data_IF_931629051084
#
_entry.id   IF_931629051084
#
_cell.length_a   1.000
_cell.length_b   1.000
_cell.length_c   1.000
_cell.angle_alpha   90.00
_cell.angle_beta   90.00
_cell.angle_gamma   90.00
#
_symmetry.space_group_name_H-M   'P 1'
#
loop_
_entity.id
_entity.type
_entity.pdbx_description
1 polymer ?
#
# COMPACT_ATOMS: atom_id res chain seq x y z
N UNK A 1 -35.50 -38.88 7.74
CA UNK A 1 -35.75 -38.21 6.47
C UNK A 1 -34.46 -39.09 5.32
N UNK A 2 -34.79 -39.95 4.35
CA UNK A 2 -33.77 -40.27 3.40
C UNK A 2 -33.38 -39.49 2.18
N UNK A 3 -32.82 -39.43 1.77
CA UNK A 3 -32.42 -38.46 0.44
C UNK A 3 -32.23 -39.37 -0.27
N UNK A 4 -33.07 -38.92 -1.49
CA UNK A 4 -32.62 -40.08 -2.17
C UNK A 4 -31.85 -39.38 -3.62
N UNK A 5 -30.93 -40.22 -3.80
CA UNK A 5 -29.83 -39.66 -4.79
C UNK A 5 -28.49 -39.33 -4.46
N UNK A 6 -28.16 -39.15 -3.09
CA UNK A 6 -26.92 -38.99 -2.64
C UNK A 6 -26.22 -40.25 -2.70
N UNK A 7 -25.37 -40.98 -3.49
CA UNK A 7 -24.39 -42.07 -3.05
C UNK A 7 -23.28 -41.93 -2.74
N UNK A 8 -22.80 -41.10 -2.53
CA UNK A 8 -21.21 -40.88 -1.57
C UNK A 8 -20.23 -40.51 -2.88
N UNK A 9 -20.76 -40.15 -4.18
CA UNK A 9 -19.99 -40.27 -5.31
C UNK A 9 -18.57 -39.15 -4.60
N UNK A 10 -17.52 -39.58 -4.65
CA UNK A 10 -16.35 -38.87 -4.46
C UNK A 10 -16.62 -37.46 -5.41
N UNK A 11 -16.31 -36.19 -4.87
CA UNK A 11 -16.15 -35.11 -5.37
C UNK A 11 -17.29 -33.76 -5.20
N UNK A 12 -18.41 -34.01 -4.88
CA UNK A 12 -19.49 -33.24 -4.48
C UNK A 12 -19.29 -32.78 -3.24
N UNK A 13 -19.82 -31.64 -3.00
CA UNK A 13 -19.71 -30.58 -1.63
C UNK A 13 -21.30 -30.86 -1.19
N UNK A 14 -21.69 -30.82 -0.53
CA UNK A 14 -23.21 -31.05 -0.30
C UNK A 14 -23.38 -29.92 1.12
N UNK A 15 -23.97 -29.05 1.16
CA UNK A 15 -24.40 -27.84 2.06
C UNK A 15 -25.96 -28.00 2.10
N UNK A 16 -26.86 -27.46 3.33
CA UNK A 16 -27.88 -27.24 3.37
C UNK A 16 -28.66 -25.99 3.69
N UNK A 17 -29.65 -25.53 3.29
CA UNK A 17 -30.33 -24.82 4.35
C UNK A 17 -31.82 -25.17 4.56
N UNK A 18 -31.92 -25.21 6.17
CA UNK A 18 -33.24 -25.50 6.22
C UNK A 18 -33.78 -24.17 6.99
N UNK A 19 -34.79 -23.79 6.56
CA UNK A 19 -35.81 -22.70 7.08
C UNK A 19 -35.85 -23.02 9.14
N UNK A 20 -35.87 -21.68 9.68
CA UNK A 20 -36.13 -22.42 10.95
C UNK A 20 -34.65 -23.43 11.74
N UNK A 21 -34.16 -23.54 11.65
CA UNK A 21 -33.13 -24.41 12.41
C UNK A 21 -31.99 -23.74 12.70
N UNK A 22 -31.65 -23.99 13.83
CA UNK A 22 -30.45 -22.99 14.75
C UNK A 22 -28.83 -23.24 13.86
N UNK A 23 -28.90 -23.57 12.86
CA UNK A 23 -27.49 -23.94 12.31
C UNK A 23 -26.64 -25.30 12.79
N UNK A 24 -27.64 -26.55 13.17
CA UNK A 24 -27.04 -27.53 13.72
C UNK A 24 -26.93 -28.13 12.27
N UNK A 25 -25.67 -28.93 12.23
CA UNK A 25 -25.23 -29.93 11.01
C UNK A 25 -26.46 -31.29 10.86
N UNK A 26 -26.58 -31.44 9.41
CA UNK A 26 -27.35 -32.93 9.70
C UNK A 26 -26.58 -33.92 9.38
N UNK A 27 -26.96 -35.02 10.38
CA UNK A 27 -26.62 -36.40 10.23
C UNK A 27 -27.08 -37.46 9.38
N UNK A 28 -26.47 -38.13 8.16
CA UNK A 28 -26.86 -38.35 7.07
C UNK A 28 -27.31 -40.18 7.54
N UNK A 29 -26.83 -40.26 8.50
CA UNK A 29 -27.84 -41.23 9.24
C UNK A 29 -26.93 -42.11 10.30
N UNK A 30 -28.00 -43.00 11.38
CA UNK A 30 -27.59 -42.92 12.98
C UNK A 30 -26.39 -43.74 12.97
N UNK A 31 -25.67 -44.08 11.78
CA UNK A 31 -24.20 -45.02 11.69
C UNK A 31 -22.95 -43.95 11.04
N UNK A 32 -23.86 -42.94 10.51
CA UNK A 32 -22.02 -42.04 9.65
C UNK A 32 -21.99 -40.84 10.54
N UNK A 33 -20.78 -40.80 10.69
CA UNK A 33 -20.16 -39.56 11.53
C UNK A 33 -19.61 -38.30 10.52
N UNK A 34 -20.56 -38.07 9.38
CA UNK A 34 -20.20 -37.49 8.32
C UNK A 34 -21.40 -36.23 8.55
N UNK A 35 -21.54 -35.46 8.94
CA UNK A 35 -22.40 -34.07 9.28
C UNK A 35 -22.51 -33.32 8.10
N UNK A 36 -23.21 -32.86 7.37
CA UNK A 36 -23.99 -32.19 6.35
C UNK A 36 -23.80 -30.80 7.20
N UNK A 37 -22.95 -29.79 6.23
CA UNK A 37 -23.38 -28.30 7.29
C UNK A 37 -24.27 -27.90 6.63
N UNK A 38 -25.22 -27.28 7.79
CA UNK A 38 -26.93 -26.49 7.59
C UNK A 38 -26.78 -25.32 7.66
N UNK A 39 -27.25 -24.68 7.34
CA UNK A 39 -28.03 -23.01 7.17
C UNK A 39 -28.77 -21.88 7.81
N UNK A 40 -29.05 -21.21 8.23
CA UNK A 40 -30.45 -21.02 8.38
C UNK A 40 -30.78 -20.76 7.29
N UNK A 41 -30.28 -20.28 6.57
CA UNK A 41 -30.64 -19.00 5.11
C UNK A 41 -29.83 -19.64 4.09
N UNK A 42 -30.42 -19.32 2.57
CA UNK A 42 -29.94 -20.05 1.76
C UNK A 42 -28.50 -18.82 1.10
N UNK A 43 -28.87 -17.66 1.22
CA UNK A 43 -27.60 -16.89 1.31
C UNK A 43 -26.55 -16.85 2.00
N UNK A 44 -26.63 -17.66 3.28
CA UNK A 44 -25.18 -17.93 4.48
C UNK A 44 -24.56 -19.14 3.79
N UNK A 45 -25.44 -20.24 3.04
CA UNK A 45 -25.30 -21.04 2.80
C UNK A 45 -24.07 -20.91 0.97
N UNK A 46 -24.98 -20.30 0.31
CA UNK A 46 -24.09 -19.86 -0.91
C UNK A 46 -22.72 -18.98 -0.94
N UNK A 47 -22.51 -18.40 0.24
CA UNK A 47 -21.24 -17.40 0.76
C UNK A 47 -20.43 -18.08 1.53
N UNK A 48 -21.29 -19.42 1.84
CA UNK A 48 -20.42 -20.47 2.87
C UNK A 48 -19.66 -21.39 1.72
N UNK A 49 -20.69 -21.59 0.47
CA UNK A 49 -19.70 -22.59 -0.33
C UNK A 49 -19.03 -21.80 -1.35
N UNK A 50 -19.05 -20.26 -1.64
CA UNK A 50 -18.44 -19.73 -2.66
C UNK A 50 -16.86 -19.59 -2.14
N UNK A 51 -16.51 -19.39 -0.70
CA UNK A 51 -15.27 -19.32 0.06
C UNK A 51 -14.67 -20.76 0.13
N UNK A 52 -15.07 -21.90 0.30
CA UNK A 52 -14.80 -22.99 0.28
C UNK A 52 -14.02 -23.47 -0.80
N UNK A 53 -15.17 -23.23 -2.35
CA UNK A 53 -14.79 -22.90 -3.25
C UNK A 53 -14.02 -22.53 -3.67
N UNK A 54 -13.16 -20.60 -3.62
CA UNK A 54 -12.47 -20.26 -3.65
C UNK A 54 -11.03 -20.52 -2.95
N UNK A 55 -11.37 -21.02 -1.76
CA UNK A 55 -10.30 -21.94 -1.11
C UNK A 55 -9.40 -22.79 -1.56
N UNK A 56 -10.32 -23.66 -2.56
CA UNK A 56 -9.83 -25.12 -2.64
C UNK A 56 -9.45 -24.39 -4.14
N UNK A 57 -9.96 -23.50 -4.87
CA UNK A 57 -9.30 -22.84 -6.21
C UNK A 57 -7.85 -22.56 -5.81
N UNK A 58 -7.59 -21.59 -4.48
CA UNK A 58 -6.43 -21.30 -4.24
C UNK A 58 -5.52 -22.47 -3.75
N UNK A 59 -6.23 -23.22 -3.21
CA UNK A 59 -4.99 -24.59 -3.15
C UNK A 59 -4.57 -25.26 -4.24
N UNK A 60 -5.32 -25.06 -5.38
CA UNK A 60 -4.78 -25.98 -6.71
C UNK A 60 -3.83 -25.13 -7.55
N UNK A 61 -4.01 -23.92 -7.29
CA UNK A 61 -2.97 -23.08 -7.96
C UNK A 61 -1.42 -23.48 -7.57
N UNK A 62 -0.39 -23.32 -8.77
CA UNK A 62 0.71 -23.47 -8.71
C UNK A 62 1.31 -22.56 -7.42
N UNK A 63 2.41 -23.24 -6.83
CA UNK A 63 2.52 -22.19 -5.71
C UNK A 63 3.50 -21.12 -6.77
N UNK A 64 3.65 -19.84 -6.06
CA UNK A 64 4.77 -18.49 -6.63
C UNK A 64 5.40 -18.52 -6.54
N UNK A 65 6.55 -17.93 -7.20
CA UNK A 65 8.20 -17.63 -6.50
C UNK A 65 8.07 -16.53 -6.00
N UNK A 66 8.92 -16.35 -4.99
CA UNK A 66 9.21 -15.22 -3.90
C UNK A 66 10.82 -14.80 -5.12
N UNK A 67 10.11 -13.52 -5.88
CA UNK A 67 11.88 -13.59 -6.79
C UNK A 67 12.81 -12.82 -5.94
N UNK A 68 14.17 -13.08 -6.49
CA UNK A 68 14.85 -12.50 -6.38
C UNK A 68 15.64 -10.85 -6.71
N UNK A 69 16.10 -10.29 -6.46
CA UNK A 69 16.31 -9.12 -6.80
C UNK A 69 17.93 -8.68 -6.50
N UNK A 70 18.87 -9.12 -7.54
CA UNK A 70 20.05 -8.81 -7.53
C UNK A 70 20.76 -7.35 -7.42
N UNK A 71 20.07 -6.34 -7.65
CA UNK A 71 20.16 -4.85 -7.79
C UNK A 71 19.71 -4.07 -6.65
N UNK A 72 19.24 -5.07 -5.71
CA UNK A 72 18.88 -4.31 -3.85
C UNK A 72 20.62 -4.23 -3.24
N UNK A 73 20.88 -3.15 -2.63
CA UNK A 73 21.91 -2.84 -1.63
C UNK A 73 21.18 -2.84 -0.34
N UNK A 74 20.98 -4.56 0.21
CA UNK A 74 20.73 -4.43 1.46
C UNK A 74 22.04 -3.73 2.64
N UNK A 75 23.00 -3.75 2.39
CA UNK A 75 24.14 -3.24 3.46
C UNK A 75 23.69 -1.66 3.55
N UNK A 76 23.81 -0.97 2.66
CA UNK A 76 23.19 0.59 2.29
C UNK A 76 22.23 0.62 3.14
N UNK A 77 21.05 -0.03 2.61
CA UNK A 77 19.52 0.32 3.11
C UNK A 77 19.30 0.11 4.92
N UNK A 78 20.07 -1.23 5.10
CA UNK A 78 20.77 -1.92 6.75
C UNK A 78 21.22 -0.09 7.48
N UNK A 79 22.35 0.25 7.06
CA UNK A 79 23.14 1.49 7.52
C UNK A 79 22.23 2.68 7.38
N UNK A 80 21.41 3.07 6.64
CA UNK A 80 20.22 4.26 6.33
C UNK A 80 19.53 3.95 7.64
N UNK A 81 18.82 3.00 8.27
CA UNK A 81 17.99 2.28 9.24
C UNK A 81 18.12 2.38 10.96
N UNK A 82 19.76 1.86 10.96
CA UNK A 82 20.46 1.90 11.76
C UNK A 82 20.70 3.39 12.54
N UNK A 83 21.12 3.85 11.10
CA UNK A 83 21.74 5.54 11.66
C UNK A 83 20.42 6.53 12.04
N UNK A 84 19.61 6.21 11.13
CA UNK A 84 18.07 6.88 12.01
C UNK A 84 17.82 6.97 13.22
N UNK A 85 17.72 5.61 13.33
CA UNK A 85 17.33 4.74 15.09
C UNK A 85 18.43 5.25 15.83
N UNK A 86 19.85 5.52 15.46
CA UNK A 86 20.49 5.88 16.44
C UNK A 86 20.66 7.52 16.86
N UNK A 87 20.57 8.59 15.53
CA UNK A 87 20.54 9.60 15.14
C UNK A 87 18.88 10.31 16.28
N UNK A 88 18.07 9.51 16.14
CA UNK A 88 16.78 9.91 16.90
C UNK A 88 16.60 9.50 19.18
N UNK A 89 17.71 8.92 19.26
CA UNK A 89 17.88 8.23 20.50
C UNK A 89 16.57 7.57 21.10
N UNK A 90 15.19 7.05 19.92
CA UNK A 90 14.38 6.95 20.41
C UNK A 90 13.81 5.56 19.89
N UNK A 91 12.95 4.71 20.53
CA UNK A 91 12.89 3.15 20.44
C UNK A 91 12.23 3.22 19.18
N UNK A 92 11.17 4.17 18.29
CA UNK A 92 10.47 4.38 17.16
C UNK A 92 11.11 5.54 16.92
N UNK A 93 11.15 5.40 15.27
CA UNK A 93 11.37 6.49 14.14
C UNK A 93 10.50 6.80 12.98
N UNK A 94 9.96 8.10 12.72
CA UNK A 94 9.73 8.11 11.47
C UNK A 94 11.18 8.57 10.41
N UNK A 95 10.70 8.01 9.41
CA UNK A 95 12.61 8.30 8.40
C UNK A 95 11.74 9.56 8.17
N UNK A 96 13.28 10.44 8.29
CA UNK A 96 13.05 11.79 7.00
C UNK A 96 12.77 11.62 5.37
N UNK A 97 12.97 12.86 4.68
CA UNK A 97 12.62 12.43 3.65
C UNK A 97 13.94 11.96 2.77
N UNK A 98 14.98 12.20 3.52
CA UNK A 98 16.53 11.69 2.70
C UNK A 98 16.42 10.56 2.83
N UNK A 99 16.55 9.36 3.90
CA UNK A 99 16.47 8.57 4.54
C UNK A 99 15.22 7.83 3.93
N UNK A 100 14.12 8.16 3.51
CA UNK A 100 12.99 7.49 2.91
C UNK A 100 14.00 7.52 1.41
N UNK A 101 14.26 8.10 0.50
CA UNK A 101 14.75 7.98 -0.68
C UNK A 101 16.22 7.42 -0.74
N UNK A 102 17.25 7.28 -0.39
CA UNK A 102 18.49 6.66 0.02
C UNK A 102 17.35 5.26 -0.33
N UNK A 103 16.67 4.75 1.15
CA UNK A 103 16.19 3.23 1.08
C UNK A 103 15.36 3.02 -0.28
N UNK A 104 14.40 3.63 -1.03
CA UNK A 104 13.87 3.46 -1.92
C UNK A 104 15.19 3.37 -3.38
N UNK A 105 16.20 4.13 -3.50
CA UNK A 105 17.32 3.76 -4.33
C UNK A 105 17.37 2.33 -3.69
N UNK A 106 18.31 2.23 -2.98
CA UNK A 106 18.80 0.64 -2.93
C UNK A 106 17.32 -0.50 -3.27
N UNK A 107 16.24 -0.09 -2.85
CA UNK A 107 15.42 -0.91 -3.73
C UNK A 107 14.87 -1.03 -4.62
N UNK A 108 15.74 -0.03 -5.83
CA UNK A 108 15.12 0.32 -6.70
C UNK A 108 13.56 0.82 -6.98
N UNK A 109 13.49 1.19 -6.04
CA UNK A 109 11.79 2.10 -6.08
C UNK A 109 11.85 3.47 -6.61
N UNK A 110 11.48 3.74 -7.48
CA UNK A 110 11.37 5.07 -8.05
C UNK A 110 10.15 5.82 -7.70
N UNK A 111 10.72 7.07 -7.06
CA UNK A 111 10.58 8.69 -6.71
C UNK A 111 10.29 9.32 -7.29
N UNK A 112 9.12 10.30 -7.08
CA UNK A 112 8.97 11.71 -8.30
C UNK A 112 10.10 12.36 -7.92
N UNK A 113 10.85 13.21 -8.73
CA UNK A 113 11.88 14.29 -8.36
C UNK A 113 11.57 15.15 -7.74
N UNK A 114 12.52 15.29 -6.52
CA UNK A 114 12.05 16.37 -5.49
C UNK A 114 13.51 17.03 -5.03
N UNK A 115 13.43 18.17 -4.21
CA UNK A 115 14.64 19.26 -4.12
C UNK A 115 13.88 20.01 -2.69
N UNK A 116 14.76 19.45 -1.31
CA UNK A 116 14.45 20.27 -0.41
C UNK A 116 15.45 22.04 -0.49
N UNK A 117 14.47 22.63 0.12
CA UNK A 117 14.72 24.30 -0.27
C UNK A 117 14.28 24.65 1.46
N UNK A 118 15.62 25.76 2.09
CA UNK A 118 15.22 26.39 3.21
C UNK A 118 14.93 27.74 3.11
N UNK A 119 15.32 28.02 1.84
CA UNK A 119 14.99 30.00 1.53
C UNK A 119 13.78 29.60 0.33
N UNK A 120 13.13 30.78 0.22
CA UNK A 120 12.21 31.02 -0.53
C UNK A 120 12.61 31.11 -2.36
N UNK A 121 14.20 31.81 -1.76
CA UNK A 121 15.45 31.67 -3.17
C UNK A 121 15.44 30.02 -3.62
N UNK A 122 16.20 29.38 -2.45
CA UNK A 122 16.12 28.47 -2.98
C UNK A 122 15.43 27.36 -3.43
N UNK A 123 13.99 27.56 -3.09
CA UNK A 123 12.36 26.62 -3.23
C UNK A 123 12.59 27.20 -5.18
N UNK A 124 12.26 28.51 -5.35
CA UNK A 124 12.59 28.98 -6.93
C UNK A 124 13.08 28.32 -7.93
N UNK A 125 14.76 28.16 -7.45
CA UNK A 125 15.99 27.58 -8.17
C UNK A 125 15.61 26.17 -8.20
N UNK A 126 15.37 25.47 -7.16
CA UNK A 126 15.06 24.28 -7.33
C UNK A 126 13.73 23.37 -8.56
N UNK A 127 12.23 24.85 -7.98
CA UNK A 127 11.34 24.52 -9.32
C UNK A 127 11.70 24.97 -10.82
N UNK A 128 13.10 25.57 -11.24
CA UNK A 128 13.13 25.69 -12.46
C UNK A 128 13.76 24.71 -12.65
N UNK A 129 15.00 23.97 -11.88
CA UNK A 129 15.22 22.74 -12.13
C UNK A 129 14.57 21.84 -12.41
N UNK A 130 13.46 21.47 -11.53
CA UNK A 130 12.53 20.24 -11.87
C UNK A 130 12.16 20.42 -12.74
N UNK A 131 11.56 21.74 -13.27
CA UNK A 131 10.70 22.07 -14.06
C UNK A 131 9.16 22.02 -13.78
N UNK A 132 8.50 23.23 -13.62
CA UNK A 132 6.91 23.43 -13.68
C UNK A 132 6.11 22.44 -14.27
N UNK A 133 4.91 22.08 -13.76
CA UNK A 133 4.42 22.41 -12.83
C UNK A 133 5.14 21.54 -11.47
N UNK A 134 4.68 22.16 -10.20
CA UNK A 134 5.89 21.56 -9.05
C UNK A 134 4.60 21.72 -7.95
N UNK A 135 5.17 20.28 -6.58
CA UNK A 135 4.20 21.31 -5.50
C UNK A 135 4.78 21.07 -4.65
N UNK A 136 5.13 22.37 -3.99
CA UNK A 136 5.34 22.82 -2.38
C UNK A 136 4.94 22.22 -1.64
N UNK A 137 5.76 21.78 -0.80
CA UNK A 137 5.39 20.83 0.54
C UNK A 137 5.86 21.36 1.76
N UNK A 138 5.67 21.36 2.97
CA UNK A 138 6.44 21.54 4.12
C UNK A 138 7.61 20.46 4.36
N UNK A 139 8.84 20.94 4.61
CA UNK A 139 9.89 19.94 5.56
C UNK A 139 9.99 20.21 6.17
N UNK A 140 9.15 19.47 7.69
CA UNK A 140 9.21 19.21 8.73
C UNK A 140 9.31 17.87 9.93
N UNK A 141 10.33 17.60 10.38
CA UNK A 141 10.55 16.25 11.27
C UNK A 141 9.14 16.28 12.23
N UNK A 142 8.32 17.13 12.73
CA UNK A 142 7.59 17.15 13.41
C UNK A 142 6.00 16.52 13.22
N UNK A 143 5.83 17.35 12.37
CA UNK A 143 4.60 17.61 11.36
C UNK A 143 4.38 15.97 10.37
N UNK A 144 3.51 15.32 11.14
CA UNK A 144 3.11 13.99 10.29
C UNK A 144 2.63 14.17 9.00
N UNK A 145 1.55 14.89 9.00
CA UNK A 145 0.37 15.36 8.30
C UNK A 145 0.32 16.52 7.90
N UNK A 146 0.64 17.18 6.69
CA UNK A 146 1.22 17.91 6.49
C UNK A 146 -0.10 18.83 5.51
N UNK A 147 -1.60 17.79 5.11
CA UNK A 147 -2.49 18.75 4.95
C UNK A 147 -3.01 19.52 6.14
N UNK A 148 -3.04 18.88 7.26
CA UNK A 148 -3.93 19.32 8.65
C UNK A 148 -3.32 20.83 8.56
N UNK A 149 -2.15 21.13 8.30
CA UNK A 149 -1.75 22.77 8.78
C UNK A 149 -1.47 23.00 7.37
N UNK A 150 -2.75 22.76 6.32
CA UNK A 150 -2.35 23.62 5.16
C UNK A 150 -0.89 23.48 4.69
N UNK A 151 -0.09 22.40 4.22
CA UNK A 151 1.56 22.58 4.79
C UNK A 151 1.73 22.26 2.67
N UNK A 152 0.91 22.08 1.81
CA UNK A 152 1.12 21.64 0.34
C UNK A 152 0.02 22.66 -0.28
N UNK A 153 1.03 22.82 -1.19
CA UNK A 153 0.83 23.80 -2.18
C UNK A 153 1.00 23.11 -3.39
N UNK A 154 -0.22 22.69 -4.51
CA UNK A 154 -0.13 22.08 -5.53
C UNK A 154 0.29 23.02 -7.01
N UNK A 155 0.48 22.73 -8.55
CA UNK A 155 0.26 23.30 -9.25
C UNK A 155 0.93 24.86 -9.18
N UNK A 156 2.04 24.80 -8.87
CA UNK A 156 3.05 25.90 -8.93
C UNK A 156 3.50 26.06 -10.40
N UNK A 157 3.04 26.78 -11.10
CA UNK A 157 3.60 26.88 -13.04
C UNK A 157 4.68 27.97 -12.83
N UNK A 158 4.97 28.37 -12.34
CA UNK A 158 6.08 29.54 -12.26
C UNK A 158 6.94 29.83 -10.55
N UNK A 159 8.22 30.49 -11.05
CA UNK A 159 8.69 30.97 -9.66
C UNK A 159 8.24 31.89 -8.51
N UNK A 160 7.50 33.23 -8.92
CA UNK A 160 6.43 34.03 -8.33
C UNK A 160 5.32 33.14 -7.58
N UNK A 161 4.56 32.03 -8.10
CA UNK A 161 3.75 31.33 -7.26
C UNK A 161 4.57 30.16 -5.99
N UNK A 162 5.78 29.75 -6.82
CA UNK A 162 6.45 29.17 -5.42
C UNK A 162 7.18 29.50 -4.48
N UNK A 163 7.57 30.89 -4.55
CA UNK A 163 7.70 32.02 -3.73
C UNK A 163 6.42 32.38 -2.65
N UNK A 164 5.54 32.76 -3.31
CA UNK A 164 3.84 32.56 -2.51
C UNK A 164 3.81 30.93 -1.81
N UNK A 165 3.98 30.00 -2.63
CA UNK A 165 3.53 28.96 -1.55
C UNK A 165 4.48 28.90 -0.61
N UNK A 166 5.79 29.36 -0.65
CA UNK A 166 6.90 28.77 0.51
C UNK A 166 6.22 30.13 1.45
N UNK A 167 5.58 31.24 1.38
CA UNK A 167 5.50 32.32 2.07
C UNK A 167 3.89 31.55 2.65
N UNK A 168 3.38 31.07 2.22
CA UNK A 168 2.04 30.73 2.99
C UNK A 168 2.23 29.71 3.52
N UNK A 169 3.00 28.70 3.35
CA UNK A 169 3.18 27.45 4.09
C UNK A 169 3.57 28.40 5.27
N UNK A 170 4.17 29.50 5.56
CA UNK A 170 4.88 29.49 7.07
C UNK A 170 3.97 30.20 7.82
N UNK A 171 2.98 31.37 6.76
CA UNK A 171 2.12 32.02 7.35
C UNK A 171 1.11 30.97 8.55
N UNK A 172 0.56 29.85 7.79
CA UNK A 172 -0.19 28.57 8.07
C UNK A 172 0.33 28.09 9.43
N UNK A 173 1.35 27.79 8.80
CA UNK A 173 2.25 27.55 10.08
C UNK A 173 2.25 28.17 11.70
N UNK A 174 2.09 29.95 11.24
CA UNK A 174 2.16 30.84 12.35
C UNK A 174 0.57 30.90 13.18
N UNK A 175 -0.06 30.48 12.18
CA UNK A 175 -1.36 30.65 12.70
C UNK A 175 -1.64 29.58 13.50
N UNK A 176 -1.23 28.54 13.95
CA UNK A 176 -1.41 27.26 14.15
C UNK A 176 -0.76 27.39 15.03
N UNK A 177 0.76 28.48 15.35
CA UNK A 177 1.59 28.38 16.66
C UNK A 177 2.82 27.31 16.34
N UNK A 178 2.94 26.88 15.41
CA UNK A 178 4.06 25.53 15.04
C UNK A 178 5.18 25.89 14.06
N UNK A 179 5.44 27.47 13.61
CA UNK A 179 6.48 28.31 12.91
C UNK A 179 8.04 27.54 13.34
N UNK A 180 8.03 27.12 14.37
CA UNK A 180 9.54 26.82 15.06
C UNK A 180 9.36 25.21 14.08
N UNK A 181 8.66 24.43 13.97
CA UNK A 181 8.75 23.16 12.97
C UNK A 181 8.86 23.47 11.45
N UNK A 182 9.07 24.27 11.38
CA UNK A 182 9.53 24.68 9.61
C UNK A 182 11.06 24.22 9.46
N UNK A 183 11.55 23.61 9.11
CA UNK A 183 13.00 23.62 8.41
C UNK A 183 12.91 24.17 6.79
N UNK A 184 11.76 24.14 6.13
CA UNK A 184 12.06 24.57 4.58
C UNK A 184 10.58 24.15 4.12
N UNK A 185 10.99 23.66 2.65
CA UNK A 185 9.87 23.09 1.84
C UNK A 185 10.60 22.24 0.85
N UNK A 186 9.56 21.45 0.50
CA UNK A 186 10.12 20.05 -0.29
C UNK A 186 9.40 20.63 -1.65
N UNK A 187 10.08 21.28 -2.94
CA UNK A 187 9.80 21.26 -4.10
C UNK A 187 9.80 20.21 -4.71
N UNK A 188 8.69 19.54 -5.05
CA UNK A 188 8.05 18.26 -6.02
C UNK A 188 7.79 18.36 -7.56
N UNK A 189 7.75 17.21 -8.60
CA UNK A 189 7.68 17.27 -9.82
C UNK A 189 6.01 16.97 -9.51
N UNK A 190 5.27 17.31 -10.20
CA UNK A 190 3.97 17.49 -10.41
C UNK A 190 4.02 16.26 -11.81
N UNK A 191 3.18 14.83 -11.17
CA UNK A 191 3.21 13.88 -11.89
C UNK A 191 1.24 13.79 -12.43
N UNK A 192 1.48 14.47 -14.06
CA UNK A 192 0.02 14.43 -14.37
C UNK A 192 -0.32 12.87 -14.87
N UNK A 193 -1.53 12.94 -14.93
CA UNK A 193 -2.45 11.38 -15.43
C UNK A 193 -1.88 10.51 -13.92
N UNK A 194 -2.07 8.80 -15.11
CA UNK A 194 -2.04 7.96 -14.33
C UNK A 194 -3.01 7.84 -13.08
N UNK A 195 -3.18 6.90 -12.30
CA UNK A 195 -3.91 5.86 -11.71
C UNK A 195 -2.87 6.07 -10.29
N UNK A 196 -4.15 6.93 -8.99
CA UNK A 196 -3.58 6.75 -7.85
C UNK A 196 -3.79 5.18 -7.37
N UNK A 197 -2.64 4.95 -6.73
CA UNK A 197 -2.59 3.22 -5.63
C UNK A 197 -1.61 3.49 -4.44
N UNK A 198 -2.33 3.05 -2.93
CA UNK A 198 -1.78 3.42 -2.34
C UNK A 198 -1.01 1.51 -2.22
N UNK A 199 -0.14 1.45 -1.84
CA UNK A 199 0.94 0.31 -1.20
C UNK A 199 1.23 0.55 0.28
N UNK A 200 1.02 -0.57 1.38
CA UNK A 200 1.65 -0.69 2.40
C UNK A 200 2.39 -1.50 3.29
N UNK A 201 2.38 -1.46 4.24
CA UNK A 201 3.10 -2.58 4.99
C UNK A 201 2.43 -2.27 6.57
N UNK A 202 2.22 -3.37 7.28
CA UNK A 202 2.20 -3.11 8.93
C UNK A 202 2.09 -4.35 9.91
N UNK A 203 2.39 -4.10 10.71
CA UNK A 203 2.63 -5.29 11.87
C UNK A 203 1.94 -5.88 12.63
N UNK A 204 1.28 -7.33 12.03
CA UNK A 204 0.17 -7.41 12.63
C UNK A 204 0.35 -8.33 13.92
N UNK A 205 -0.09 -8.89 15.35
CA UNK A 205 0.68 -9.24 16.08
C UNK A 205 0.65 -11.19 15.95
N UNK A 206 -0.53 -11.55 15.50
CA UNK A 206 -0.44 -12.75 15.16
C UNK A 206 0.25 -13.50 13.86
N UNK A 207 0.45 -12.33 12.76
CA UNK A 207 0.71 -12.95 11.46
C UNK A 207 2.01 -12.04 10.95
N UNK A 208 2.66 -11.41 11.27
CA UNK A 208 3.91 -10.40 10.78
C UNK A 208 3.45 -9.46 10.39
N UNK A 209 4.51 -9.23 9.35
CA UNK A 209 4.18 -7.87 8.29
C UNK A 209 3.02 -8.27 7.62
N UNK A 210 2.24 -7.49 6.88
CA UNK A 210 1.27 -7.79 6.04
C UNK A 210 1.62 -6.54 5.23
N UNK A 211 1.32 -7.12 3.73
CA UNK A 211 1.28 -5.79 2.95
C UNK A 211 0.07 -5.56 2.46
N UNK A 212 -0.43 -4.48 1.90
CA UNK A 212 -1.56 -3.58 1.75
C UNK A 212 -1.13 -3.10 0.51
N UNK A 213 -2.39 -3.11 -0.12
CA UNK A 213 -2.97 -2.77 -1.73
C UNK A 213 -4.03 -2.00 -1.80
N UNK A 214 -4.04 -0.65 -2.50
CA UNK A 214 -5.68 -0.44 -2.91
C UNK A 214 -5.24 0.96 -3.91
N UNK A 215 -6.98 1.19 -4.77
CA UNK A 215 -6.85 2.16 -5.54
C UNK A 215 -6.56 3.24 -4.62
N UNK A 216 -5.81 4.35 -4.66
CA UNK A 216 -6.07 5.67 -3.99
C UNK A 216 -7.09 6.54 -4.32
N UNK A 217 -7.01 8.11 -3.17
CA UNK A 217 -8.35 8.77 -3.82
C UNK A 217 -9.13 8.29 -2.87
N UNK A 218 -10.30 8.59 -3.16
CA UNK A 218 -11.93 8.43 -2.79
C UNK A 218 -12.36 7.13 -2.70
N UNK A 219 -11.71 6.19 -3.57
CA UNK A 219 -11.91 4.82 -3.52
C UNK A 219 -11.56 3.76 -2.67
N UNK A 220 -10.35 4.38 -1.50
CA UNK A 220 -9.84 4.19 -0.23
C UNK A 220 -10.30 4.77 0.26
N UNK A 221 -10.53 6.37 1.06
CA UNK A 221 -11.43 6.75 1.72
C UNK A 221 -13.02 6.88 1.54
N UNK A 222 -13.66 6.28 1.11
CA UNK A 222 -14.89 6.22 1.05
C UNK A 222 -15.55 4.80 0.79
N UNK A 223 -14.63 3.56 -0.19
CA UNK A 223 -15.02 2.43 -0.20
C UNK A 223 -14.11 1.42 0.34
N UNK A 224 -12.91 1.95 1.23
CA UNK A 224 -12.13 0.92 1.86
C UNK A 224 -11.23 -0.15 0.61
N UNK A 225 -11.61 0.34 -0.26
CA UNK A 225 -11.12 -0.30 -1.50
C UNK A 225 -9.69 -1.16 -1.53
N UNK A 226 -9.44 -1.83 -0.34
CA UNK A 226 -7.68 -2.73 -0.17
C UNK A 226 -8.32 -3.69 -0.06
N UNK A 227 -7.31 -4.57 -0.34
CA UNK A 227 -6.65 -5.81 -0.04
C UNK A 227 -5.25 -6.26 0.34
N UNK A 228 -5.05 -7.22 1.87
CA UNK A 228 -4.00 -7.71 2.52
C UNK A 228 -3.66 -9.18 1.86
N UNK A 229 -2.33 -9.07 1.89
CA UNK A 229 -1.40 -10.57 2.06
C UNK A 229 -0.56 -10.44 3.23
N UNK A 230 -0.09 -11.77 3.19
CA UNK A 230 1.12 -12.28 3.90
C UNK A 230 2.14 -11.73 3.67
N UNK A 231 3.35 -11.03 4.20
CA UNK A 231 4.28 -11.02 3.58
C UNK A 231 5.53 -12.69 4.00
N UNK A 232 6.20 -13.18 3.31
CA UNK A 232 6.53 -12.81 1.64
C UNK A 232 6.18 -12.91 0.65
N UNK A 233 5.67 -11.99 -0.14
CA UNK A 233 4.78 -12.20 -1.08
C UNK A 233 5.38 -12.96 -2.22
N UNK A 234 4.75 -13.95 -3.17
CA UNK A 234 5.20 -14.67 -4.27
C UNK A 234 4.49 -13.59 -5.67
N UNK A 235 4.84 -14.09 -6.61
CA UNK A 235 4.96 -13.15 -8.13
C UNK A 235 3.35 -13.36 -7.95
N UNK A 236 2.84 -14.58 -7.63
CA UNK A 236 1.28 -15.08 -7.84
C UNK A 236 0.19 -13.65 -6.61
N UNK A 237 1.28 -14.05 -5.64
CA UNK A 237 0.51 -12.93 -4.80
C UNK A 237 0.14 -11.75 -4.86
N UNK A 238 1.03 -11.44 -5.37
CA UNK A 238 1.38 -9.96 -6.01
C UNK A 238 0.18 -9.66 -7.32
N UNK A 239 -0.13 -10.84 -8.08
CA UNK A 239 -0.38 -10.25 -9.17
C UNK A 239 -2.02 -10.60 -8.48
N UNK A 240 -2.25 -11.26 -7.52
CA UNK A 240 -3.95 -11.59 -7.00
C UNK A 240 -4.53 -10.22 -6.21
N UNK A 241 -3.50 -9.79 -5.29
CA UNK A 241 -3.48 -8.53 -4.41
C UNK A 241 -4.37 -7.25 -5.36
N UNK A 242 -3.66 -6.79 -6.73
CA UNK A 242 -4.15 -5.93 -7.72
C UNK A 242 -5.37 -6.11 -8.20
N UNK A 243 -5.56 -7.96 -8.36
CA UNK A 243 -6.89 -7.90 -9.32
C UNK A 243 -8.10 -8.25 -8.33
N UNK A 244 -7.68 -8.40 -7.23
CA UNK A 244 -8.93 -8.60 -5.38
C UNK A 244 -9.43 -7.27 -5.40
N UNK A 245 -9.07 -5.92 -5.53
CA UNK A 245 -9.41 -4.61 -5.38
C UNK A 245 -10.43 -4.43 -6.86
N UNK A 246 -12.05 -3.99 -5.91
CA UNK A 246 -13.01 -4.04 -6.56
C UNK A 246 -13.14 -2.90 -7.92
N UNK A 247 -12.26 -1.89 -8.14
CA UNK A 247 -11.85 -1.16 -8.72
C UNK A 247 -10.82 -1.68 -9.69
N UNK A 248 -10.44 -2.77 -9.63
CA UNK A 248 -9.70 -3.51 -10.79
C UNK A 248 -9.68 -2.83 -12.15
N UNK A 249 -10.56 -2.82 -12.57
CA UNK A 249 -10.95 -2.43 -13.83
C UNK A 249 -10.71 -0.60 -14.12
N UNK A 250 -10.33 0.26 -13.28
CA UNK A 250 -9.69 1.36 -13.71
C UNK A 250 -8.16 1.06 -13.77
N UNK A 251 -7.60 -0.19 -13.61
CA UNK A 251 -6.05 -0.44 -13.74
C UNK A 251 -6.20 -0.67 -15.27
N UNK A 252 -7.15 -1.54 -15.79
CA UNK A 252 -7.25 -2.12 -17.25
C UNK A 252 -7.65 -1.18 -18.54
N UNK A 253 -7.91 0.26 -17.87
CA UNK A 253 -8.38 1.58 -18.46
C UNK A 253 -9.67 1.57 -18.84
N UNK A 254 -10.76 2.23 -17.83
CA UNK A 254 -11.93 2.39 -17.87
C UNK A 254 -12.13 3.40 -18.62
N UNK A 255 -13.58 3.44 -19.69
CA UNK A 255 -14.03 4.49 -20.45
C UNK A 255 -13.18 4.72 -21.21
N UNK A 256 -11.82 4.25 -21.71
CA UNK A 256 -11.19 5.04 -23.07
C UNK A 256 -9.61 5.77 -22.02
N UNK A 257 -9.54 5.91 -20.46
CA UNK A 257 -8.33 5.67 -20.17
C UNK A 257 -7.35 4.49 -20.73
N UNK A 258 -6.09 4.83 -20.82
CA UNK A 258 -4.95 4.17 -21.15
C UNK A 258 -4.80 2.87 -19.88
N UNK A 259 -4.51 1.72 -20.17
CA UNK A 259 -4.33 0.98 -19.23
C UNK A 259 -3.13 1.48 -18.38
N UNK A 260 -3.15 0.94 -16.76
CA UNK A 260 -2.08 0.79 -16.42
C UNK A 260 -1.01 0.07 -16.19
N UNK A 261 0.39 0.15 -16.10
CA UNK A 261 1.56 -0.32 -15.84
C UNK A 261 1.45 -1.66 -14.74
N UNK A 262 0.26 -2.33 -14.66
CA UNK A 262 0.53 -3.56 -14.07
C UNK A 262 1.37 -4.41 -13.72
N UNK A 263 2.49 -4.35 -14.61
CA UNK A 263 3.46 -5.23 -14.33
C UNK A 263 4.53 -4.72 -13.23
N UNK A 264 4.57 -3.27 -13.31
CA UNK A 264 5.41 -2.42 -12.57
C UNK A 264 4.59 -2.23 -11.56
N UNK A 265 3.33 -2.20 -10.85
CA UNK A 265 2.96 -2.38 -9.56
C UNK A 265 2.99 -3.45 -8.95
N UNK A 266 3.40 -4.83 -9.60
CA UNK A 266 3.64 -6.39 -9.38
C UNK A 266 5.30 -6.06 -8.93
N UNK A 267 5.60 -5.61 -9.31
CA UNK A 267 7.23 -5.32 -9.36
C UNK A 267 7.65 -4.71 -7.74
N UNK A 268 6.97 -3.23 -7.71
CA UNK A 268 7.17 -2.60 -7.00
C UNK A 268 6.35 -3.24 -5.42
N UNK A 269 5.29 -4.31 -5.65
CA UNK A 269 4.88 -4.42 -4.85
C UNK A 269 5.81 -6.07 -3.81
N UNK A 270 6.27 -6.60 -5.14
CA UNK A 270 7.50 -7.64 -4.85
C UNK A 270 8.83 -6.73 -3.79
N UNK A 271 9.18 -6.05 -4.47
CA UNK A 271 10.22 -5.06 -3.89
C UNK A 271 9.79 -4.34 -2.32
N UNK A 272 8.47 -4.39 -2.25
CA UNK A 272 8.48 -3.40 -0.74
C UNK A 272 8.28 -5.14 -0.01
N UNK A 273 7.89 -5.62 -0.36
CA UNK A 273 7.65 -6.97 0.10
C UNK A 273 9.40 -7.74 0.67
N UNK A 274 10.29 -7.49 -0.18
CA UNK A 274 11.76 -7.72 0.00
C UNK A 274 12.46 -6.92 1.25
N UNK A 275 11.39 -5.78 1.19
CA UNK A 275 12.39 -4.76 1.91
C UNK A 275 12.06 -5.05 3.54
N UNK A 276 10.48 -5.21 3.64
CA UNK A 276 10.12 -6.08 4.40
C UNK A 276 10.60 -7.30 5.20
N UNK A 277 10.98 -7.70 4.42
CA UNK A 277 11.74 -9.40 4.72
C UNK A 277 13.25 -8.87 5.25
N UNK A 278 13.88 -8.05 4.57
CA UNK A 278 15.00 -7.95 4.27
C UNK A 278 15.29 -6.78 5.80
N UNK A 279 14.41 -6.18 6.77
CA UNK A 279 14.56 -5.04 7.69
C UNK A 279 13.22 -5.01 8.69
N UNK A 280 13.58 -6.16 9.37
CA UNK A 280 12.45 -6.44 10.42
C UNK A 280 11.90 -5.14 11.23
N UNK A 281 13.12 -4.34 11.16
CA UNK A 281 12.71 -3.33 12.51
C UNK A 281 11.86 -2.00 11.37
N UNK A 282 11.31 -2.63 10.44
CA UNK A 282 9.96 -1.82 9.37
C UNK A 282 9.16 -2.20 9.87
N UNK A 283 8.22 -1.41 11.03
CA UNK A 283 6.84 -1.63 11.49
C UNK A 283 5.76 -1.13 10.82
N UNK A 284 5.91 -0.40 9.97
CA UNK A 284 4.93 0.67 9.01
C UNK A 284 5.48 1.35 8.02
N UNK A 285 5.06 1.52 6.84
CA UNK A 285 5.04 1.38 5.11
C UNK A 285 3.90 2.01 4.78
N UNK A 286 4.02 3.13 4.50
CA UNK A 286 3.03 3.97 3.66
C UNK A 286 3.06 4.80 2.27
N UNK A 287 2.85 4.31 1.45
CA UNK A 287 3.06 4.91 0.35
C UNK A 287 2.01 5.35 -0.36
N UNK A 288 1.50 6.56 -0.30
CA UNK A 288 0.10 7.24 -0.74
C UNK A 288 0.65 8.72 -1.16
N UNK A 289 0.45 9.06 -2.54
CA UNK A 289 0.22 8.11 -3.55
C UNK A 289 1.18 7.95 -4.28
N UNK A 290 0.79 6.23 -4.45
CA UNK A 290 2.04 6.30 -6.06
C UNK A 290 1.17 6.24 -7.43
N UNK A 291 1.44 6.62 -8.13
CA UNK A 291 1.23 7.13 -9.61
C UNK A 291 1.47 6.13 -10.06
N UNK A 292 0.70 5.24 -10.73
CA UNK A 292 0.76 4.55 -12.04
C UNK A 292 0.79 4.63 -13.43
N UNK A 293 1.46 5.14 -13.97
CA UNK A 293 1.52 5.35 -14.96
C UNK A 293 0.82 4.50 -16.80
N UNK A 294 0.80 4.69 -17.71
CA UNK A 294 0.24 4.10 -18.53
C UNK A 294 1.25 3.03 -19.20
N UNK A 295 0.37 1.78 -19.53
CA UNK A 295 1.62 0.61 -19.60
C UNK A 295 2.67 0.93 -20.42
N UNK A 296 4.10 0.36 -19.54
CA UNK A 296 5.33 0.38 -19.86
C UNK A 296 5.82 2.30 -19.78
N UNK A 297 5.60 2.62 -19.10
CA UNK A 297 5.71 3.98 -18.64
C UNK A 297 5.83 4.08 -16.75
N UNK A 298 5.68 2.41 -16.14
CA UNK A 298 6.24 2.94 -14.67
C UNK A 298 5.32 3.05 -13.90
N UNK A 299 6.00 3.40 -12.91
CA UNK A 299 5.00 3.89 -11.98
C UNK A 299 5.89 5.18 -11.17
N UNK A 300 5.75 6.01 -10.06
CA UNK A 300 6.52 7.36 -9.35
C UNK A 300 5.66 6.75 -7.76
N UNK A 301 6.31 6.76 -7.07
CA UNK A 301 6.17 7.31 -5.76
C UNK A 301 6.04 8.67 -5.53
N UNK A 302 5.07 8.96 -5.04
CA UNK A 302 4.60 10.94 -4.74
C UNK A 302 5.00 11.13 -3.55
N UNK A 303 4.28 10.11 -2.11
CA UNK A 303 4.89 10.76 -1.08
C UNK A 303 5.06 9.24 0.03
N UNK A 304 5.43 8.76 0.51
CA UNK A 304 5.99 8.08 1.08
C UNK A 304 6.07 8.45 2.77
N UNK A 305 5.96 6.91 3.89
CA UNK A 305 6.43 7.19 5.18
C UNK A 305 6.68 5.67 5.83
N UNK A 306 7.52 6.17 6.35
CA UNK A 306 8.42 4.98 7.06
C UNK A 306 8.59 4.61 8.74
N UNK A 307 8.15 3.73 9.38
CA UNK A 307 8.32 4.06 10.95
C UNK A 307 9.28 2.52 10.84
N UNK A 308 10.02 3.00 11.56
CA UNK A 308 11.23 1.73 11.98
C UNK A 308 11.48 1.91 13.96
N UNK A 309 11.86 0.76 13.87
CA UNK A 309 11.79 0.61 15.25
C UNK A 309 13.19 0.08 15.77
N UNK A 310 14.14 0.10 17.24
CA UNK A 310 14.94 -0.24 17.76
C UNK A 310 14.85 -1.65 18.03
N UNK A 311 13.99 -2.30 18.46
CA UNK A 311 13.42 -3.40 18.72
C UNK A 311 13.08 -3.99 17.13
N UNK A 312 13.54 -5.63 16.88
CA UNK A 312 12.96 -5.98 15.64
C UNK A 312 11.81 -7.28 16.55
N UNK A 313 10.44 -6.95 15.82
CA UNK A 313 9.40 -7.71 16.28
C UNK A 313 9.17 -9.14 15.69
N UNK A 314 9.69 -10.13 16.52
CA UNK A 314 9.91 -11.23 15.92
C UNK A 314 8.71 -12.03 15.79
#
# INVERSE_FOLDING_TARGET
MQWPGYNGEAGKTLVTSILGSRGAGISLGPHEKRVVPSFAFPESTAGALSRAVEFSQRLKRPPGKIPEFPDIDKERAERIISSAIEKSGKSQVWLDAESILGLFECYGIKFVTLKMARTPSEAVAAAEEIGCPVAVKILSPSISQKTDVEGVILDCRAGDEVEKAFARIRENLQGVGKSAEMEGVIVQKMVQGGVEVIVGVTQHPAFGPLMMFGLGGIYVELFQDVTFNIHPLTDTDAHEMIKSVKAYQLLEGWRGSKRADIPAIEDLLLRISAMAENHPQILEMDLNPVKVLPEGQFYLVVDGRILVSKEEIG
#
